data_IF_515546534367
#
_entry.id   IF_515546534367
#
_cell.length_a   1.000
_cell.length_b   1.000
_cell.length_c   1.000
_cell.angle_alpha   90.00
_cell.angle_beta   90.00
_cell.angle_gamma   90.00
#
_symmetry.space_group_name_H-M   'P 1'
#
loop_
_entity.id
_entity.type
_entity.pdbx_description
1 polymer ?
#
# COMPACT_ATOMS: atom_id res chain seq x y z
N UNK A 1 -21.95 25.14 -18.01
CA UNK A 1 -23.05 24.67 -17.26
C UNK A 1 -22.13 23.63 -16.41
N UNK A 2 -22.53 24.29 -15.09
CA UNK A 2 -22.08 23.08 -13.84
C UNK A 2 -23.15 22.56 -13.44
N UNK A 3 -22.75 20.82 -13.59
CA UNK A 3 -23.99 19.97 -13.72
C UNK A 3 -24.08 19.43 -11.68
N UNK A 4 -24.99 19.89 -11.32
CA UNK A 4 -25.33 19.91 -9.81
C UNK A 4 -26.07 18.45 -9.86
N UNK A 5 -25.23 17.53 -9.36
CA UNK A 5 -25.79 16.10 -8.91
C UNK A 5 -26.49 15.82 -7.48
N UNK A 6 -27.73 15.42 -7.94
CA UNK A 6 -28.57 15.49 -6.41
C UNK A 6 -28.40 14.56 -5.37
N UNK A 7 -28.49 14.62 -3.97
CA UNK A 7 -28.32 14.28 -2.68
C UNK A 7 -28.69 12.76 -3.10
N UNK A 8 -28.29 11.85 -3.40
CA UNK A 8 -28.51 10.06 -3.29
C UNK A 8 -27.35 9.34 -3.83
N UNK A 9 -26.33 9.33 -3.46
CA UNK A 9 -24.80 8.57 -3.65
C UNK A 9 -24.46 8.01 -2.36
N UNK A 10 -23.64 6.85 -1.76
CA UNK A 10 -23.17 6.66 -1.01
C UNK A 10 -21.64 7.21 -1.08
N UNK A 11 -21.50 8.93 -0.75
CA UNK A 11 -20.34 9.24 -1.24
C UNK A 11 -19.61 8.70 0.00
N UNK A 12 -18.75 7.99 -0.88
CA UNK A 12 -17.63 7.19 -0.28
C UNK A 12 -15.93 8.06 -0.21
N UNK A 13 -15.68 8.56 0.65
CA UNK A 13 -14.64 9.34 0.93
C UNK A 13 -13.75 9.94 -0.23
N UNK A 14 -13.31 10.96 -1.50
CA UNK A 14 -12.37 10.88 -2.06
C UNK A 14 -11.29 11.54 -1.47
N UNK A 15 -10.23 10.76 -2.39
CA UNK A 15 -8.53 10.96 -1.87
C UNK A 15 -8.32 12.25 -1.98
N UNK A 16 -7.47 12.90 -1.19
CA UNK A 16 -7.17 14.51 -0.94
C UNK A 16 -5.32 14.36 -2.08
N UNK A 17 -5.13 13.47 -2.83
CA UNK A 17 -4.39 13.72 -3.48
C UNK A 17 -4.81 13.95 -4.60
N UNK A 18 -3.55 15.02 -4.88
CA UNK A 18 -3.94 15.51 -6.57
C UNK A 18 -2.70 15.37 -7.32
N UNK A 19 -1.87 15.01 -6.88
CA UNK A 19 -0.53 14.54 -7.29
C UNK A 19 -0.33 13.48 -8.03
N UNK A 20 0.38 12.99 -9.31
CA UNK A 20 0.89 12.31 -9.57
C UNK A 20 1.77 11.51 -8.57
N UNK A 21 1.47 9.97 -8.21
CA UNK A 21 2.73 9.61 -7.59
C UNK A 21 3.63 9.48 -8.51
N UNK A 22 5.19 10.10 -7.78
CA UNK A 22 6.24 10.06 -8.26
C UNK A 22 7.04 8.65 -7.82
N UNK A 23 7.60 7.85 -8.67
CA UNK A 23 8.42 6.41 -8.30
C UNK A 23 9.68 6.75 -9.00
N UNK A 24 10.56 7.23 -8.39
CA UNK A 24 11.87 6.99 -8.71
C UNK A 24 12.67 5.83 -9.54
N UNK A 25 12.43 4.91 -8.94
CA UNK A 25 12.78 3.15 -9.66
C UNK A 25 12.07 2.89 -9.28
N UNK A 26 10.87 1.98 -10.18
CA UNK A 26 10.01 0.38 -10.19
C UNK A 26 11.00 -0.85 -10.25
N UNK A 27 11.88 -0.98 -10.51
CA UNK A 27 12.86 -2.40 -10.77
C UNK A 27 13.37 -2.45 -9.17
N UNK A 28 13.20 -3.83 -8.42
CA UNK A 28 13.80 -4.65 -7.29
C UNK A 28 15.25 -4.13 -7.48
N UNK A 29 15.73 -4.10 -6.19
CA UNK A 29 17.11 -4.47 -6.70
C UNK A 29 17.19 -6.00 -5.69
N UNK A 30 18.03 -6.78 -6.88
CA UNK A 30 18.13 -8.13 -6.75
C UNK A 30 19.35 -8.29 -6.44
N UNK A 31 19.31 -9.62 -5.24
CA UNK A 31 21.03 -9.76 -4.73
C UNK A 31 22.08 -10.12 -6.10
N UNK A 32 23.20 -9.81 -6.11
CA UNK A 32 24.41 -9.89 -7.09
C UNK A 32 24.02 -11.85 -7.02
N UNK A 33 24.04 -12.47 -8.38
CA UNK A 33 23.95 -14.18 -8.39
C UNK A 33 23.32 -15.06 -8.27
N UNK A 34 21.80 -14.00 -7.77
CA UNK A 34 20.82 -14.77 -7.23
C UNK A 34 19.80 -14.63 -8.91
N UNK A 35 20.20 -14.58 -9.71
CA UNK A 35 20.10 -15.12 -10.97
C UNK A 35 20.23 -16.68 -11.90
N UNK A 36 21.38 -16.92 -11.31
CA UNK A 36 21.89 -18.08 -11.70
C UNK A 36 22.02 -19.05 -10.68
N UNK A 37 22.66 -18.55 -9.53
CA UNK A 37 22.42 -19.90 -8.55
C UNK A 37 21.41 -19.89 -7.42
N UNK A 38 20.84 -21.14 -7.74
CA UNK A 38 19.32 -21.41 -6.84
C UNK A 38 19.48 -21.19 -5.17
N UNK A 39 20.43 -21.39 -5.00
CA UNK A 39 21.09 -21.05 -3.23
C UNK A 39 20.69 -19.72 -2.48
N UNK A 40 20.92 -18.70 -3.94
CA UNK A 40 20.65 -17.22 -3.15
C UNK A 40 19.48 -17.10 -3.41
N UNK A 41 19.30 -16.20 -2.08
CA UNK A 41 17.74 -15.97 -2.44
C UNK A 41 17.63 -14.32 -3.09
N UNK A 42 16.83 -13.98 -3.53
CA UNK A 42 16.79 -12.70 -4.56
C UNK A 42 16.70 -11.04 -3.50
N UNK A 43 16.51 -11.48 -1.70
CA UNK A 43 16.58 -10.75 -1.04
C UNK A 43 17.75 -9.59 -1.30
N UNK A 44 17.84 -8.12 -1.31
CA UNK A 44 19.31 -7.42 -1.09
C UNK A 44 20.28 -7.96 -0.17
N UNK A 45 20.94 -8.00 -0.55
CA UNK A 45 22.40 -8.45 0.43
C UNK A 45 23.52 -7.43 0.23
N UNK A 46 23.90 -6.56 0.65
CA UNK A 46 24.83 -5.44 0.58
C UNK A 46 26.83 -6.38 -0.03
N UNK A 47 27.45 -6.52 -1.34
CA UNK A 47 28.57 -7.05 -1.65
C UNK A 47 29.39 -6.46 -0.82
N UNK A 48 30.20 -7.51 -0.54
CA UNK A 48 31.51 -7.34 0.44
C UNK A 48 32.90 -7.48 0.04
N UNK A 49 33.20 -8.62 -0.96
CA UNK A 49 33.90 -8.96 -1.49
C UNK A 49 35.28 -8.02 -2.16
N UNK A 50 36.25 -8.44 -2.19
CA UNK A 50 37.61 -7.47 -2.73
C UNK A 50 36.98 -7.27 -4.20
N UNK A 51 37.21 -7.69 -4.62
CA UNK A 51 37.07 -8.16 -6.45
C UNK A 51 35.47 -7.79 -6.76
N UNK A 52 34.47 -8.12 -6.03
CA UNK A 52 32.56 -7.69 -6.53
C UNK A 52 32.79 -5.99 -7.32
N UNK A 53 32.97 -6.06 -8.90
CA UNK A 53 32.42 -5.14 -9.54
C UNK A 53 31.25 -4.26 -9.25
N UNK A 54 30.05 -5.24 -8.50
CA UNK A 54 29.25 -4.69 -7.86
C UNK A 54 29.28 -3.81 -6.55
N UNK A 55 30.23 -4.10 -5.69
CA UNK A 55 30.31 -3.29 -4.58
C UNK A 55 31.34 -1.42 -5.40
N UNK A 56 32.29 -1.99 -6.15
CA UNK A 56 33.00 -1.45 -6.88
C UNK A 56 31.79 -0.23 -8.01
N UNK A 57 30.81 -0.37 -8.35
CA UNK A 57 30.01 0.38 -9.19
C UNK A 57 30.81 0.06 -10.45
N UNK A 58 30.58 -0.68 -10.82
CA UNK A 58 31.46 -0.71 -12.60
C UNK A 58 29.67 -0.52 -13.18
N UNK A 59 29.91 -0.08 -14.39
CA UNK A 59 29.08 -0.09 -15.22
C UNK A 59 28.86 -0.93 -15.89
N UNK A 60 27.07 -1.57 -16.39
CA UNK A 60 27.33 -2.19 -17.01
C UNK A 60 26.77 -3.80 -15.44
N UNK A 61 26.87 -3.63 -14.69
CA UNK A 61 26.25 -4.68 -13.32
C UNK A 61 25.24 -3.38 -12.55
N UNK A 62 24.72 -4.97 -12.22
CA UNK A 62 23.44 -4.49 -10.81
C UNK A 62 23.87 -3.00 -9.93
N UNK A 63 22.69 -2.49 -10.12
CA UNK A 63 22.98 -1.39 -9.02
C UNK A 63 22.62 -1.57 -7.93
N UNK A 64 23.34 -0.70 -6.88
CA UNK A 64 23.15 -0.45 -5.46
C UNK A 64 22.39 0.26 -5.11
N UNK A 65 21.01 -0.43 -4.09
CA UNK A 65 20.04 0.75 -3.44
C UNK A 65 21.37 1.86 -2.88
N UNK A 66 20.60 3.08 -2.71
CA UNK A 66 20.94 4.28 -2.29
C UNK A 66 20.14 5.18 -2.01
N UNK A 67 20.43 6.58 -1.15
CA UNK A 67 18.78 7.33 -0.71
C UNK A 67 18.50 8.12 -2.12
N UNK A 68 19.24 8.24 -2.77
CA UNK A 68 19.11 9.05 -3.99
C UNK A 68 17.67 8.30 -4.88
N UNK A 69 17.50 6.78 -4.65
CA UNK A 69 16.37 6.18 -4.80
C UNK A 69 15.00 6.23 -4.39
N UNK A 70 14.85 7.01 -3.38
CA UNK A 70 13.82 6.95 -2.41
C UNK A 70 12.62 7.31 -3.03
N UNK A 71 11.51 7.31 -3.32
CA UNK A 71 10.70 7.67 -3.79
C UNK A 71 10.16 9.54 -3.39
N UNK A 72 9.41 10.13 -4.21
CA UNK A 72 9.32 11.73 -3.85
C UNK A 72 8.74 11.55 -2.26
N UNK A 73 8.88 12.18 -1.00
CA UNK A 73 8.45 12.73 -0.20
C UNK A 73 7.21 13.05 0.11
N UNK A 74 6.78 14.04 -0.74
CA UNK A 74 5.21 14.23 -0.80
C UNK A 74 4.38 13.64 -2.12
N UNK A 75 5.03 11.97 -2.25
CA UNK A 75 3.60 10.75 -2.91
C UNK A 75 4.15 9.78 -2.17
N UNK A 76 5.41 9.54 -1.00
CA UNK A 76 5.98 8.57 -0.67
C UNK A 76 4.28 7.94 0.18
N UNK A 77 4.02 6.40 0.49
CA UNK A 77 3.66 5.51 0.91
C UNK A 77 1.89 5.82 0.63
N UNK A 78 1.83 6.47 -0.44
CA UNK A 78 0.63 6.21 -1.18
C UNK A 78 -0.06 5.42 -2.04
N UNK A 79 -1.24 4.28 -2.16
CA UNK A 79 -1.47 3.31 -2.75
C UNK A 79 -2.01 4.28 -4.20
N UNK A 80 -2.30 3.33 -5.20
CA UNK A 80 -2.92 3.61 -6.31
C UNK A 80 -4.09 4.22 -6.26
N UNK A 81 -5.11 3.96 -5.27
CA UNK A 81 -6.29 4.86 -5.19
C UNK A 81 -5.77 5.75 -4.34
N UNK A 82 -4.75 6.77 -4.07
CA UNK A 82 -4.80 7.63 -3.49
C UNK A 82 -5.04 8.06 -2.22
N UNK A 83 -4.59 6.88 -1.30
CA UNK A 83 -4.87 6.77 -0.01
C UNK A 83 -3.63 6.30 0.54
N UNK A 84 -3.23 6.92 1.93
CA UNK A 84 -2.48 5.96 2.48
C UNK A 84 -2.45 4.44 3.06
N UNK A 85 -2.30 3.78 3.67
CA UNK A 85 -2.69 2.41 4.13
C UNK A 85 -2.36 2.47 5.74
N UNK A 86 -3.62 2.12 6.47
CA UNK A 86 -3.18 1.63 7.66
C UNK A 86 -4.15 0.38 8.26
N UNK A 87 -3.41 -0.22 8.93
CA UNK A 87 -3.92 -1.47 9.30
C UNK A 87 -4.54 -1.66 10.68
N UNK A 88 -5.69 -2.30 10.71
CA UNK A 88 -7.22 -1.72 12.03
C UNK A 88 -6.93 -3.49 12.15
N UNK A 89 -6.64 -3.44 12.96
CA UNK A 89 -7.33 -4.67 14.06
C UNK A 89 -8.91 -4.57 14.99
N UNK A 90 -9.37 -3.61 15.11
CA UNK A 90 -10.63 -3.55 16.02
C UNK A 90 -11.35 -2.09 15.34
N UNK A 91 -12.52 -2.24 15.56
CA UNK A 91 -13.43 -1.45 15.65
C UNK A 91 -12.68 0.16 16.04
N UNK A 92 -12.34 0.23 17.45
CA UNK A 92 -12.03 1.50 18.23
C UNK A 92 -10.98 2.26 17.60
N UNK A 93 -10.17 1.34 16.63
CA UNK A 93 -9.11 2.11 15.61
C UNK A 93 -9.51 2.38 14.79
N UNK A 94 -10.58 2.28 13.68
CA UNK A 94 -11.47 3.34 13.37
C UNK A 94 -11.48 4.92 13.71
N UNK A 95 -11.89 4.99 14.81
CA UNK A 95 -11.83 6.18 15.19
C UNK A 95 -11.06 7.05 14.81
N UNK A 96 -9.76 6.74 15.07
CA UNK A 96 -8.37 7.31 14.68
C UNK A 96 -8.65 8.07 13.10
N UNK A 97 -9.03 6.87 12.78
CA UNK A 97 -9.45 7.60 11.15
C UNK A 97 -10.08 8.40 10.69
N UNK A 98 -10.92 8.85 11.31
CA UNK A 98 -11.93 9.67 10.95
C UNK A 98 -12.07 11.13 10.93
N UNK A 99 -10.80 11.95 11.28
CA UNK A 99 -10.44 13.11 11.06
C UNK A 99 -9.49 13.12 9.70
N UNK A 100 -9.27 11.65 9.46
CA UNK A 100 -8.46 11.20 8.30
C UNK A 100 -8.80 10.80 7.30
N UNK A 101 -10.35 10.68 6.96
CA UNK A 101 -10.63 9.54 6.20
C UNK A 101 -10.32 10.02 4.57
N UNK A 102 -9.67 11.15 4.77
CA UNK A 102 -9.77 11.83 2.98
C UNK A 102 -8.01 11.62 2.33
N UNK A 103 -7.14 11.04 3.77
CA UNK A 103 -6.19 11.13 3.76
C UNK A 103 -5.14 9.31 4.02
N UNK A 104 -6.10 8.83 4.87
CA UNK A 104 -5.63 7.03 4.91
C UNK A 104 -7.14 6.46 4.44
N UNK A 105 -7.13 5.23 4.20
CA UNK A 105 -7.64 3.93 3.83
C UNK A 105 -7.81 3.05 5.10
N UNK A 106 -8.38 2.08 5.39
CA UNK A 106 -8.54 1.27 6.28
C UNK A 106 -8.00 -0.55 5.88
N UNK A 107 -7.21 -1.11 6.55
CA UNK A 107 -6.74 -2.33 5.42
C UNK A 107 -6.90 -2.97 7.10
N UNK A 108 -7.87 -4.54 7.22
CA UNK A 108 -8.31 -5.19 7.64
C UNK A 108 -7.04 -6.29 7.94
N UNK A 109 -6.65 -6.52 9.42
CA UNK A 109 -5.53 -7.19 9.56
C UNK A 109 -5.98 -8.40 8.87
N UNK A 110 -4.80 -9.71 8.76
CA UNK A 110 -4.97 -10.89 8.55
C UNK A 110 -5.70 -12.10 9.06
N UNK A 111 -5.03 -11.62 10.44
CA UNK A 111 -5.32 -12.67 11.03
C UNK A 111 -7.18 -12.30 12.23
N UNK A 112 -7.58 -11.83 11.75
CA UNK A 112 -9.20 -11.04 12.09
C UNK A 112 -10.04 -11.92 11.53
N UNK A 113 -11.01 -12.27 12.64
CA UNK A 113 -12.29 -13.21 12.35
C UNK A 113 -13.69 -12.41 11.31
N UNK A 114 -13.92 -13.59 10.50
CA UNK A 114 -15.34 -13.25 9.80
C UNK A 114 -16.29 -12.06 10.40
N UNK A 115 -16.63 -12.79 11.76
CA UNK A 115 -17.06 -11.91 13.07
C UNK A 115 -17.00 -10.42 12.88
N UNK A 116 -15.92 -10.18 13.33
CA UNK A 116 -14.94 -8.60 13.72
C UNK A 116 -14.56 -8.23 12.32
N UNK A 117 -14.72 -8.76 11.40
CA UNK A 117 -14.02 -8.15 10.09
C UNK A 117 -16.29 -7.42 9.69
N UNK A 118 -17.05 -8.15 9.89
CA UNK A 118 -18.63 -7.39 9.56
C UNK A 118 -18.76 -6.23 10.54
N UNK A 119 -18.22 -6.53 11.61
CA UNK A 119 -18.61 -5.20 12.69
C UNK A 119 -17.54 -4.12 11.96
N UNK A 120 -15.97 -4.47 11.59
CA UNK A 120 -15.43 -3.94 11.62
C UNK A 120 -15.68 -2.41 10.20
N UNK A 121 -16.27 -3.38 9.08
CA UNK A 121 -16.69 -2.89 7.71
C UNK A 121 -18.16 -2.07 8.46
N UNK A 122 -18.78 -2.43 8.69
CA UNK A 122 -19.88 -1.63 9.07
C UNK A 122 -20.02 -0.15 9.90
N UNK A 123 -18.70 -0.37 10.65
CA UNK A 123 -18.45 1.11 11.50
C UNK A 123 -17.55 1.92 10.59
N UNK A 124 -16.63 1.57 10.04
CA UNK A 124 -16.23 1.78 8.21
C UNK A 124 -17.08 2.71 7.45
N UNK A 125 -18.27 2.08 7.51
CA UNK A 125 -19.34 2.79 6.64
C UNK A 125 -19.85 4.04 7.51
N UNK A 126 -20.41 3.80 8.70
CA UNK A 126 -20.88 4.84 9.39
C UNK A 126 -19.99 6.03 9.44
N UNK A 127 -18.79 6.01 9.51
CA UNK A 127 -17.37 6.86 9.50
C UNK A 127 -17.05 7.36 8.57
N UNK A 128 -17.60 6.46 7.11
CA UNK A 128 -17.42 7.41 5.70
C UNK A 128 -15.91 6.96 5.30
N UNK A 129 -15.10 5.87 6.03
CA UNK A 129 -13.99 5.28 5.94
C UNK A 129 -13.70 4.43 4.83
N UNK A 130 -13.17 4.59 3.61
CA UNK A 130 -12.58 3.49 2.77
C UNK A 130 -11.77 1.96 3.16
N UNK A 131 -12.46 1.11 3.30
CA UNK A 131 -12.00 0.08 3.61
C UNK A 131 -11.33 -1.01 2.22
N UNK A 132 -10.45 -1.05 1.98
CA UNK A 132 -9.47 -1.93 0.83
C UNK A 132 -9.93 -2.82 0.70
N UNK A 133 -9.92 -4.02 1.95
CA UNK A 133 -10.52 -5.22 1.85
C UNK A 133 -11.59 -5.85 2.85
N UNK A 134 -12.54 -4.53 1.82
CA UNK A 134 -14.01 -5.05 2.61
C UNK A 134 -14.81 -6.70 2.62
N UNK A 135 -14.94 -6.87 1.42
CA UNK A 135 -15.34 -8.12 0.79
C UNK A 135 -14.09 -9.61 1.28
N UNK A 136 -13.07 -9.09 1.80
CA UNK A 136 -12.17 -10.55 2.19
C UNK A 136 -13.20 -11.29 3.54
N UNK A 137 -12.68 -12.69 2.96
CA UNK A 137 -13.56 -13.36 4.18
C UNK A 137 -15.12 -13.16 4.45
N UNK A 138 -15.86 -12.16 3.47
CA UNK A 138 -16.85 -12.40 3.99
C UNK A 138 -17.81 -12.79 2.56
N UNK A 139 -18.76 -13.27 2.77
CA UNK A 139 -19.59 -14.19 1.44
C UNK A 139 -20.64 -13.75 0.98
N UNK A 140 -21.11 -13.37 -0.20
CA UNK A 140 -22.12 -12.85 -0.56
C UNK A 140 -23.71 -13.36 -0.21
N UNK A 141 -24.72 -13.13 0.22
CA UNK A 141 -26.05 -13.70 0.62
C UNK A 141 -26.00 -14.77 -0.86
N UNK A 142 -25.49 -14.07 -2.20
CA UNK A 142 -25.65 -15.11 -3.25
C UNK A 142 -25.00 -16.26 -3.59
N UNK A 143 -24.31 -16.59 -2.58
CA UNK A 143 -23.40 -18.00 -2.86
C UNK A 143 -24.12 -19.03 -1.55
N UNK A 144 -25.39 -18.97 -0.89
CA UNK A 144 -26.12 -20.03 -0.35
C UNK A 144 -27.54 -20.09 -0.99
#
# INVERSE_FOLDING_TARGET
MIRKTGPNSNSMAVPKLDKKIVKKRVKKFKRPHSDWKICVKENWRRPKGIDSRVRRKFKGVTLMPNIGYGSDKKTRHYLPNGFKKFVVHNAKELEVLMMHNRTYCAEIAHNISTRKRKDIVEKAAQLDIVVTNKLARLRSQEDE
#
